data_IF_747006000194
#
_entry.id   IF_747006000194
#
_cell.length_a   1.000
_cell.length_b   1.000
_cell.length_c   1.000
_cell.angle_alpha   90.00
_cell.angle_beta   90.00
_cell.angle_gamma   90.00
#
_symmetry.space_group_name_H-M   'P 1'
#
loop_
_entity.id
_entity.type
_entity.pdbx_description
1 polymer ?
#
# COMPACT_ATOMS: atom_id res chain seq x y z
N UNK A 1 0.46 0.21 -31.28
CA UNK A 1 1.86 0.06 -30.54
C UNK A 1 1.53 0.40 -28.78
N UNK A 2 1.05 1.23 -28.25
CA UNK A 2 1.68 2.00 -27.12
C UNK A 2 0.50 0.70 -26.30
N UNK A 3 -0.88 0.87 -26.59
CA UNK A 3 -1.24 -0.23 -26.33
C UNK A 3 -1.54 -1.68 -26.17
N UNK A 4 -1.35 -1.97 -27.74
CA UNK A 4 -1.29 -3.42 -28.19
C UNK A 4 0.65 -3.87 -27.41
N UNK A 5 1.05 -3.57 -26.90
CA UNK A 5 2.24 -3.60 -26.22
C UNK A 5 2.10 -4.06 -24.55
N UNK A 6 0.80 -2.93 -24.22
CA UNK A 6 0.40 -2.91 -23.01
C UNK A 6 0.02 -3.84 -22.73
N UNK A 7 -0.84 -4.46 -23.89
CA UNK A 7 -2.56 -6.04 -23.74
C UNK A 7 -1.37 -6.78 -23.88
N UNK A 8 -0.27 -6.89 -25.03
CA UNK A 8 0.22 -8.34 -25.26
C UNK A 8 1.64 -8.78 -23.66
N UNK A 9 2.18 -7.36 -23.32
CA UNK A 9 2.42 -7.92 -21.70
C UNK A 9 1.60 -7.80 -20.80
N UNK A 10 0.80 -7.54 -20.57
CA UNK A 10 -0.50 -7.81 -19.43
C UNK A 10 -1.01 -9.31 -19.51
N UNK A 11 -1.36 -9.57 -20.67
CA UNK A 11 -1.57 -11.09 -21.16
C UNK A 11 -0.92 -12.06 -20.63
N UNK A 12 0.75 -11.75 -21.02
CA UNK A 12 1.96 -12.63 -20.70
C UNK A 12 2.35 -12.81 -18.89
N UNK A 13 1.71 -11.68 -18.14
CA UNK A 13 2.10 -11.77 -17.03
C UNK A 13 0.99 -12.34 -16.35
N UNK A 14 -0.18 -12.59 -16.69
CA UNK A 14 -2.03 -13.14 -16.32
C UNK A 14 -1.34 -14.31 -16.91
N UNK A 15 -1.14 -14.42 -17.61
CA UNK A 15 -0.78 -16.22 -18.43
C UNK A 15 0.69 -17.07 -16.96
N UNK A 16 1.19 -16.05 -16.55
CA UNK A 16 2.34 -16.53 -15.54
C UNK A 16 1.31 -16.70 -14.01
N UNK A 17 0.43 -15.76 -13.69
CA UNK A 17 -0.65 -15.99 -12.86
C UNK A 17 -1.14 -16.71 -12.73
N UNK A 18 -1.91 -17.14 -13.65
CA UNK A 18 -2.77 -18.58 -14.01
C UNK A 18 -2.22 -19.77 -13.70
N UNK A 19 -1.17 -20.26 -14.31
CA UNK A 19 0.18 -21.22 -14.23
C UNK A 19 0.79 -21.51 -13.59
N UNK A 20 1.44 -20.33 -12.22
CA UNK A 20 2.40 -20.92 -11.59
C UNK A 20 2.19 -19.94 -10.28
N UNK A 21 2.47 -21.39 -9.25
CA UNK A 21 1.94 -21.18 -7.83
C UNK A 21 2.94 -20.20 -6.90
N UNK A 22 3.55 -19.78 -7.85
CA UNK A 22 4.67 -18.42 -7.45
C UNK A 22 4.36 -16.85 -7.87
N UNK A 23 3.44 -17.03 -8.86
CA UNK A 23 2.85 -15.87 -9.54
C UNK A 23 0.87 -15.52 -9.11
N UNK A 24 0.84 -14.29 -8.65
CA UNK A 24 -0.58 -13.68 -7.85
C UNK A 24 -0.23 -12.36 -7.75
N UNK A 25 -1.37 -12.03 -7.22
CA UNK A 25 -1.99 -10.35 -7.34
C UNK A 25 -2.37 -9.60 -8.60
N UNK A 26 -2.12 -8.86 -8.91
CA UNK A 26 -2.13 -7.69 -9.79
C UNK A 26 -0.95 -7.63 -10.77
N UNK A 27 -1.58 -7.06 -11.62
CA UNK A 27 -0.57 -6.54 -12.77
C UNK A 27 -0.17 -5.15 -12.76
N UNK A 28 0.88 -4.55 -12.50
CA UNK A 28 1.81 -3.62 -12.44
C UNK A 28 2.22 -3.42 -14.58
N UNK A 29 2.22 -2.34 -14.52
CA UNK A 29 2.72 -1.91 -16.03
C UNK A 29 4.07 -0.38 -16.13
N UNK A 30 5.01 -0.83 -16.37
CA UNK A 30 5.74 0.42 -16.42
C UNK A 30 6.04 0.52 -18.14
N UNK A 31 5.71 1.59 -18.55
CA UNK A 31 5.84 2.25 -19.94
C UNK A 31 7.23 3.13 -20.11
N UNK A 32 7.92 3.08 -20.67
CA UNK A 32 9.02 3.80 -21.12
C UNK A 32 9.49 4.18 -22.44
N UNK A 33 8.93 5.44 -22.52
CA UNK A 33 9.61 6.29 -23.92
C UNK A 33 10.77 7.12 -24.06
N UNK A 34 10.84 7.16 -24.75
CA UNK A 34 12.36 8.11 -24.99
C UNK A 34 12.57 9.83 -24.09
N UNK A 35 11.24 10.04 -23.65
CA UNK A 35 10.79 11.58 -22.83
C UNK A 35 10.42 11.57 -21.63
N UNK A 36 9.57 10.07 -21.57
CA UNK A 36 8.78 9.67 -20.52
C UNK A 36 8.81 8.12 -19.94
N UNK A 37 8.54 8.44 -18.64
CA UNK A 37 8.31 7.47 -17.75
C UNK A 37 6.66 7.27 -16.86
N UNK A 38 6.13 6.48 -17.08
CA UNK A 38 4.87 6.31 -16.81
C UNK A 38 3.88 4.76 -16.13
N UNK A 39 4.14 4.75 -15.02
CA UNK A 39 4.09 3.73 -13.66
C UNK A 39 2.15 3.67 -14.20
N UNK A 40 2.06 2.41 -14.51
CA UNK A 40 0.03 1.92 -14.66
C UNK A 40 0.41 0.81 -13.05
N UNK A 41 0.24 0.84 -11.91
CA UNK A 41 -0.18 0.79 -10.84
C UNK A 41 -1.36 -0.49 -10.96
N UNK A 42 -1.78 -1.25 -11.12
CA UNK A 42 -2.89 -2.20 -10.47
C UNK A 42 -3.62 -2.06 -12.02
N UNK A 43 -3.06 -2.02 -13.10
CA UNK A 43 -3.31 -1.66 -14.95
C UNK A 43 -4.72 -3.14 -14.77
N UNK A 44 -4.15 -4.37 -14.14
CA UNK A 44 -5.32 -5.54 -14.10
C UNK A 44 -5.24 -5.73 -12.73
N UNK A 45 -6.65 -6.08 -12.11
CA UNK A 45 -7.17 -6.98 -10.93
C UNK A 45 -7.48 -8.59 -11.20
N UNK A 46 -6.85 -9.46 -11.83
CA UNK A 46 -7.52 -10.75 -12.39
C UNK A 46 -7.96 -11.40 -11.31
N UNK A 47 -7.80 -11.10 -9.75
CA UNK A 47 -8.09 -12.15 -8.71
C UNK A 47 -8.34 -11.28 -7.32
N UNK A 48 -9.30 -10.39 -7.70
CA UNK A 48 -9.95 -9.61 -6.51
C UNK A 48 -10.60 -11.13 -5.31
N UNK A 49 -10.34 -9.96 -4.01
CA UNK A 49 -10.34 -10.94 -2.86
C UNK A 49 -11.66 -11.20 -2.66
N UNK A 50 -12.34 -12.49 -2.90
CA UNK A 50 -13.90 -12.41 -3.19
C UNK A 50 -14.53 -12.83 -1.49
N UNK A 51 -13.56 -13.41 -0.64
CA UNK A 51 -13.98 -13.61 0.67
C UNK A 51 -13.27 -12.68 1.51
N UNK A 52 -14.59 -12.13 2.21
CA UNK A 52 -14.08 -11.39 4.04
C UNK A 52 -15.28 -11.62 4.62
N UNK A 53 -15.00 -11.86 6.03
CA UNK A 53 -15.34 -11.79 6.92
C UNK A 53 -17.19 -10.63 6.62
N UNK A 54 -17.81 -11.00 6.48
CA UNK A 54 -18.71 -9.43 7.03
C UNK A 54 -19.01 -9.04 8.09
N UNK A 55 -19.39 -10.24 9.33
CA UNK A 55 -19.07 -10.06 10.96
C UNK A 55 -17.56 -9.25 11.50
N UNK A 56 -16.43 -9.48 10.65
CA UNK A 56 -14.90 -9.22 10.58
C UNK A 56 -14.75 -10.10 11.65
N UNK A 57 -13.83 -9.88 12.35
CA UNK A 57 -12.91 -10.70 13.83
C UNK A 57 -13.05 -9.79 14.76
N UNK A 58 -13.71 -9.63 15.86
CA UNK A 58 -13.52 -8.45 16.68
C UNK A 58 -13.39 -9.50 18.06
N UNK A 59 -12.23 -8.89 18.81
CA UNK A 59 -11.97 -9.52 19.96
C UNK A 59 -11.79 -8.70 21.39
N UNK A 60 -12.51 -9.24 22.10
CA UNK A 60 -12.76 -7.97 23.06
C UNK A 60 -11.73 -7.54 23.97
N UNK A 61 -11.28 -6.38 24.77
CA UNK A 61 -10.19 -6.15 25.34
C UNK A 61 -10.15 -6.96 26.67
N UNK A 62 -8.60 -7.21 26.60
CA UNK A 62 -8.16 -8.26 28.09
C UNK A 62 -8.54 -9.45 27.84
N UNK A 63 -9.05 -10.05 26.00
CA UNK A 63 -8.93 -11.77 26.11
C UNK A 63 -7.45 -12.02 26.12
N UNK A 64 -6.37 -11.16 25.92
CA UNK A 64 -5.43 -11.88 25.53
C UNK A 64 -4.09 -11.43 26.46
N UNK A 65 -3.56 -12.55 27.87
CA UNK A 65 -2.95 -12.38 28.56
C UNK A 65 -1.55 -11.53 28.38
N UNK A 66 -1.34 -10.70 29.13
CA UNK A 66 -0.19 -9.22 29.26
C UNK A 66 0.84 -9.77 30.77
N UNK A 67 2.16 -10.27 30.09
CA UNK A 67 2.98 -10.43 31.02
C UNK A 67 3.66 -8.94 31.80
N UNK A 68 3.56 -8.15 31.14
CA UNK A 68 4.52 -6.89 31.48
C UNK A 68 3.83 -5.77 30.89
N UNK A 69 3.75 -4.21 31.39
CA UNK A 69 3.05 -3.04 30.45
C UNK A 69 4.00 -2.04 30.79
N UNK A 70 4.69 -1.22 30.15
CA UNK A 70 5.40 -0.36 30.22
C UNK A 70 4.82 1.08 29.84
N UNK A 71 4.42 2.10 30.07
CA UNK A 71 3.32 3.22 29.57
C UNK A 71 4.93 4.75 29.32
N UNK A 72 5.04 5.09 28.63
CA UNK A 72 5.70 6.17 28.14
C UNK A 72 4.99 7.10 27.66
N UNK A 73 4.49 8.16 28.59
CA UNK A 73 4.06 9.33 28.04
C UNK A 73 4.56 10.35 27.27
N UNK A 74 4.05 10.54 26.02
CA UNK A 74 4.74 11.85 25.03
C UNK A 74 5.22 13.18 25.09
N UNK A 75 6.36 14.12 25.50
CA UNK A 75 6.73 15.15 25.83
C UNK A 75 5.81 16.07 25.15
N UNK A 76 4.77 17.38 25.50
CA UNK A 76 3.82 18.33 24.62
C UNK A 76 5.09 18.97 23.62
N UNK A 77 4.71 18.96 22.74
CA UNK A 77 5.35 19.90 21.69
C UNK A 77 5.57 21.31 22.60
N UNK A 78 6.59 21.72 22.32
CA UNK A 78 7.09 23.38 22.83
C UNK A 78 5.69 24.47 21.95
N UNK A 79 4.90 25.21 22.15
CA UNK A 79 4.13 26.34 21.40
C UNK A 79 5.50 27.28 21.66
N UNK A 80 5.92 27.59 20.41
CA UNK A 80 6.60 29.08 20.09
C UNK A 80 6.11 29.69 20.10
N UNK A 81 6.08 30.86 21.26
CA UNK A 81 5.30 32.21 21.23
C UNK A 81 6.31 33.17 20.32
N UNK A 82 5.67 33.69 19.50
CA UNK A 82 6.24 34.29 18.34
C UNK A 82 7.22 35.88 19.09
N UNK A 83 8.23 36.00 19.17
CA UNK A 83 8.88 37.32 18.80
C UNK A 83 9.08 38.18 20.03
N UNK A 84 9.98 38.22 20.81
CA UNK A 84 10.46 38.95 21.38
C UNK A 84 11.40 40.34 20.34
N UNK A 85 11.17 40.95 19.83
CA UNK A 85 11.43 42.12 19.04
C UNK A 85 12.17 42.92 19.99
N UNK A 86 13.83 42.62 20.32
CA UNK A 86 14.34 43.40 21.07
C UNK A 86 14.66 44.55 20.08
N UNK A 87 14.42 45.86 20.45
CA UNK A 87 14.91 46.84 20.16
C UNK A 87 16.29 47.23 21.26
N UNK A 88 17.51 47.29 20.46
CA UNK A 88 18.12 48.34 20.70
C UNK A 88 19.61 48.32 20.04
#
# INVERSE_FOLDING_TARGET
MKEEGIDLVSEAICSGIFNDLGSGSNVDICVITKDHVEYLRNYQLPNPRTYISSKGYSFNKGQTEVLSTKITPMKQKAVLTEGDFMEE
#
